data_IF_518261203147
#
_entry.id   IF_518261203147
#
_cell.length_a   1.000
_cell.length_b   1.000
_cell.length_c   1.000
_cell.angle_alpha   90.00
_cell.angle_beta   90.00
_cell.angle_gamma   90.00
#
_symmetry.space_group_name_H-M   'P 1'
#
loop_
_entity.id
_entity.type
_entity.pdbx_description
1 polymer ?
#
# COMPACT_ATOMS: atom_id res chain seq x y z
N UNK A 1 5.99 -0.95 2.20
CA UNK A 1 6.08 -0.18 3.25
C UNK A 1 4.67 0.04 3.97
N UNK A 2 3.50 -0.95 4.00
CA UNK A 2 2.47 -0.83 5.15
C UNK A 2 2.38 -0.51 6.88
N UNK A 3 2.02 0.57 6.88
CA UNK A 3 1.68 0.93 7.94
C UNK A 3 0.21 0.45 8.94
N UNK A 4 0.10 -0.64 9.58
CA UNK A 4 -1.18 -0.80 10.10
C UNK A 4 -1.52 -0.20 11.31
N UNK A 5 -2.34 0.57 10.98
CA UNK A 5 -3.68 1.43 12.27
C UNK A 5 -4.16 0.88 13.05
N UNK A 6 -4.54 -0.74 12.96
CA UNK A 6 -5.15 -1.01 14.09
C UNK A 6 -5.79 -2.40 13.19
N UNK A 7 -6.38 -3.35 14.34
CA UNK A 7 -6.65 -4.47 14.46
C UNK A 7 -8.05 -5.14 15.33
N UNK A 8 -9.09 -5.18 14.06
CA UNK A 8 -10.33 -5.50 14.96
C UNK A 8 -11.28 -7.16 14.78
N UNK A 9 -11.62 -7.86 15.89
CA UNK A 9 -11.65 -8.60 15.20
C UNK A 9 -13.10 -8.99 14.95
N UNK A 10 -13.88 -9.43 14.02
CA UNK A 10 -15.15 -9.60 13.71
C UNK A 10 -16.26 -10.67 14.30
N UNK A 11 -17.28 -10.75 15.13
CA UNK A 11 -18.30 -11.77 15.63
C UNK A 11 -17.90 -12.78 14.93
N UNK A 12 -17.40 -13.27 13.42
CA UNK A 12 -17.76 -14.27 12.74
C UNK A 12 -15.83 -14.92 13.07
N UNK A 13 -15.27 -14.30 13.46
CA UNK A 13 -13.81 -15.02 13.94
C UNK A 13 -13.22 -14.73 12.89
N UNK A 14 -13.22 -13.51 11.76
CA UNK A 14 -12.91 -13.16 10.74
C UNK A 14 -11.84 -11.89 11.54
N UNK A 15 -10.70 -11.57 11.08
CA UNK A 15 -10.04 -10.20 11.58
C UNK A 15 -9.61 -9.01 10.56
N UNK A 16 -10.06 -7.93 10.90
CA UNK A 16 -10.38 -6.90 9.82
C UNK A 16 -9.22 -5.86 10.52
N UNK A 17 -8.14 -6.21 9.26
CA UNK A 17 -7.11 -5.31 9.69
C UNK A 17 -7.08 -3.97 8.67
N UNK A 18 -6.84 -2.67 9.41
CA UNK A 18 -6.93 -0.89 8.81
C UNK A 18 -5.22 -1.04 9.05
N UNK A 19 -5.20 -0.43 7.23
CA UNK A 19 -3.57 -0.16 7.02
C UNK A 19 -3.58 0.77 5.98
N UNK A 20 -2.48 2.04 5.80
CA UNK A 20 -1.79 3.08 5.19
C UNK A 20 -0.86 1.71 4.92
N UNK A 21 -1.07 2.14 2.97
CA UNK A 21 0.02 1.70 2.18
C UNK A 21 0.37 2.24 0.95
N UNK A 22 1.19 3.14 0.39
CA UNK A 22 1.53 3.49 -0.99
C UNK A 22 0.92 2.81 -1.90
N UNK A 23 -0.12 3.25 -2.22
CA UNK A 23 -0.57 2.88 -3.78
C UNK A 23 0.16 1.96 -4.52
N UNK A 24 1.47 2.53 -4.82
CA UNK A 24 2.11 2.47 -5.49
C UNK A 24 2.75 1.09 -5.85
N UNK A 25 2.62 0.01 -4.50
CA UNK A 25 3.00 -1.08 -3.74
C UNK A 25 1.76 -1.88 -4.11
N UNK A 26 0.22 -1.16 -3.96
CA UNK A 26 -0.69 -2.21 -4.05
C UNK A 26 -0.76 -3.21 -5.62
N UNK A 27 -0.37 -2.71 -6.45
CA UNK A 27 -0.49 -3.50 -7.68
C UNK A 27 0.01 -4.96 -7.29
N UNK A 28 -0.70 -5.95 -7.76
CA UNK A 28 -0.80 -7.24 -7.61
C UNK A 28 -1.01 -7.68 -6.04
N UNK A 29 -1.35 -7.12 -5.69
CA UNK A 29 -1.96 -6.97 -3.74
C UNK A 29 -2.98 -8.18 -3.61
N UNK A 30 -3.84 -7.79 -4.65
CA UNK A 30 -5.17 -8.59 -4.42
C UNK A 30 -5.07 -10.54 -4.78
N UNK A 31 -4.12 -10.23 -5.46
CA UNK A 31 -3.66 -11.98 -6.01
C UNK A 31 -2.94 -12.87 -4.95
N UNK A 32 -1.95 -11.47 -4.52
CA UNK A 32 -0.96 -12.08 -3.07
C UNK A 32 -1.94 -12.22 -1.74
N UNK A 33 -3.10 -11.29 -1.59
CA UNK A 33 -4.12 -11.86 -0.51
C UNK A 33 -4.84 -12.97 -0.53
N UNK A 34 -5.32 -13.10 -1.71
CA UNK A 34 -5.84 -14.55 -1.89
C UNK A 34 -5.04 -15.88 -1.82
N UNK A 35 -4.09 -15.71 -2.14
CA UNK A 35 -2.95 -17.03 -1.86
C UNK A 35 -2.56 -17.45 -0.43
N UNK A 36 -1.84 -15.74 0.25
CA UNK A 36 -2.04 -16.28 1.52
C UNK A 36 -3.32 -16.44 2.83
N UNK A 37 -4.39 -16.31 2.22
CA UNK A 37 -5.51 -16.59 2.86
C UNK A 37 -6.54 -17.64 1.98
N UNK A 38 -5.91 -18.32 1.07
CA UNK A 38 -6.07 -19.81 0.46
C UNK A 38 -8.08 -19.33 -0.07
N UNK A 39 -8.06 -18.27 -0.56
CA UNK A 39 -9.44 -17.42 -1.19
C UNK A 39 -10.12 -16.84 -0.49
N UNK A 40 -10.16 -16.35 0.92
CA UNK A 40 -10.99 -16.35 1.88
C UNK A 40 -11.23 -15.33 2.33
N UNK A 41 -10.01 -14.45 2.24
CA UNK A 41 -10.28 -12.93 2.46
C UNK A 41 -10.36 -11.95 1.28
N UNK A 42 -11.50 -10.76 1.75
CA UNK A 42 -11.70 -9.70 1.11
C UNK A 42 -10.50 -8.25 1.59
N UNK A 43 -10.47 -7.48 0.29
CA UNK A 43 -9.51 -6.27 0.64
C UNK A 43 -10.78 -5.04 -0.26
N UNK A 44 -10.45 -3.86 0.28
CA UNK A 44 -11.12 -2.63 -0.17
C UNK A 44 -10.21 -1.70 0.24
N UNK A 45 -9.92 -0.67 -0.76
CA UNK A 45 -8.92 0.31 -0.92
C UNK A 45 -9.84 1.44 -0.85
N UNK A 46 -9.11 2.76 -0.54
CA UNK A 46 -9.83 4.05 -0.72
C UNK A 46 -8.47 4.76 -0.42
N UNK A 47 -8.94 5.57 -1.74
CA UNK A 47 -7.69 7.21 -1.03
C UNK A 47 -7.67 8.13 0.20
N UNK A 48 -6.72 8.26 0.52
CA UNK A 48 -6.52 8.64 1.94
C UNK A 48 -6.09 9.67 1.66
N UNK A 49 -4.66 10.02 1.92
CA UNK A 49 -3.62 11.66 1.59
C UNK A 49 -2.78 10.98 0.60
N UNK A 50 -1.95 12.21 -0.02
CA UNK A 50 -0.75 12.23 -0.16
C UNK A 50 0.16 12.02 0.34
N UNK A 51 1.65 11.50 0.64
CA UNK A 51 2.58 11.33 1.83
C UNK A 51 3.90 11.78 0.86
N UNK A 52 5.16 12.05 1.57
CA UNK A 52 6.46 12.51 0.81
C UNK A 52 6.75 11.47 0.83
N UNK A 53 7.59 10.81 -0.20
CA UNK A 53 8.07 9.49 -0.78
C UNK A 53 9.59 9.90 -0.39
N UNK A 54 10.41 9.03 0.16
CA UNK A 54 11.81 8.85 0.31
C UNK A 54 12.29 9.28 -0.87
N UNK A 55 13.71 10.07 -0.44
CA UNK A 55 14.77 10.89 -1.45
C UNK A 55 14.98 9.94 -2.72
N UNK A 56 15.36 8.32 -2.58
CA UNK A 56 15.44 7.45 -3.18
C UNK A 56 14.56 7.29 -4.35
N UNK A 57 13.26 7.26 -4.43
CA UNK A 57 12.23 6.56 -4.91
C UNK A 57 11.75 8.42 -5.54
N UNK A 58 11.72 9.29 -5.18
CA UNK A 58 11.81 10.57 -5.85
C UNK A 58 12.85 10.85 -7.48
N UNK A 59 13.64 10.32 -6.71
CA UNK A 59 14.84 11.07 -7.64
C UNK A 59 14.77 9.67 -8.59
N UNK A 60 14.50 8.24 -8.59
CA UNK A 60 14.46 7.11 -9.34
C UNK A 60 12.87 7.98 -10.59
N UNK A 61 11.72 8.47 -10.14
CA UNK A 61 10.78 8.90 -10.68
C UNK A 61 11.06 10.35 -11.70
N UNK A 62 11.90 11.18 -11.13
CA UNK A 62 12.40 12.19 -11.51
C UNK A 62 13.19 11.56 -12.87
N UNK A 63 14.03 10.76 -12.49
CA UNK A 63 15.14 10.49 -13.83
C UNK A 63 14.00 10.01 -15.10
N UNK A 64 13.09 9.41 -14.40
CA UNK A 64 12.08 8.52 -15.81
C UNK A 64 11.39 9.50 -16.58
N UNK A 65 11.20 10.67 -15.71
CA UNK A 65 10.06 11.54 -16.56
C UNK A 65 11.20 12.36 -16.95
N UNK A 66 12.57 12.43 -17.16
CA UNK A 66 13.26 13.11 -17.27
C UNK A 66 13.00 14.48 -16.77
N UNK A 67 12.75 14.21 -15.51
CA UNK A 67 12.76 16.23 -14.30
C UNK A 67 14.11 16.22 -13.88
N UNK A 68 14.01 17.49 -13.48
CA UNK A 68 14.92 17.96 -12.60
C UNK A 68 15.52 17.21 -11.39
N UNK A 69 16.09 16.53 -11.64
CA UNK A 69 16.68 15.75 -10.08
C UNK A 69 17.77 16.43 -9.10
N UNK A 70 17.90 17.20 -9.68
CA UNK A 70 18.86 18.41 -8.87
C UNK A 70 17.44 19.56 -7.64
N UNK A 71 16.78 19.26 -7.92
CA UNK A 71 15.82 20.25 -6.63
C UNK A 71 15.45 19.09 -5.62
N UNK A 72 15.99 17.70 -5.77
CA UNK A 72 15.77 17.02 -4.46
C UNK A 72 16.97 16.59 -3.59
#
# INVERSE_FOLDING_TARGET
RGQVEGMESSRSGARIVKAKAPLAEMFGYVTALRTITSGRATSTMTFSHYAEVSTQIAKQVLTEVQGRVDLL
#
